data_IF_239114052408
#
_entry.id   IF_239114052408
#
_cell.length_a   1.000
_cell.length_b   1.000
_cell.length_c   1.000
_cell.angle_alpha   90.00
_cell.angle_beta   90.00
_cell.angle_gamma   90.00
#
_symmetry.space_group_name_H-M   'P 1'
#
loop_
_entity.id
_entity.type
_entity.pdbx_description
1 polymer ?
#
# COMPACT_ATOMS: atom_id res chain seq x y z
N UNK A 1 -6.03 -17.44 -6.69
CA UNK A 1 -6.93 -15.96 -6.47
C UNK A 1 -5.93 -14.82 -7.05
N UNK A 2 -4.95 -14.85 -7.01
CA UNK A 2 -3.59 -13.94 -7.97
C UNK A 2 -4.09 -13.00 -8.96
N UNK A 3 -4.69 -13.40 -10.26
CA UNK A 3 -5.61 -12.66 -11.15
C UNK A 3 -6.81 -12.11 -10.77
N UNK A 4 -7.41 -12.04 -9.37
CA UNK A 4 -8.33 -11.30 -9.25
C UNK A 4 -7.56 -9.56 -8.04
N UNK A 5 -6.13 -9.99 -8.18
CA UNK A 5 -5.56 -8.22 -7.27
C UNK A 5 -5.52 -7.38 -8.21
N UNK A 6 -5.03 -7.17 -9.44
CA UNK A 6 -5.14 -6.50 -10.05
C UNK A 6 -6.33 -5.47 -10.50
N UNK A 7 -7.34 -6.72 -10.86
CA UNK A 7 -8.54 -5.68 -11.50
C UNK A 7 -9.51 -5.07 -9.61
N UNK A 8 -9.28 -5.62 -8.61
CA UNK A 8 -9.47 -5.06 -7.20
C UNK A 8 -8.97 -3.55 -7.07
N UNK A 9 -8.29 -3.35 -7.80
CA UNK A 9 -7.81 -2.02 -7.08
C UNK A 9 -7.98 -0.90 -8.25
N UNK A 10 -8.68 -1.12 -9.24
CA UNK A 10 -9.10 -0.13 -10.25
C UNK A 10 -9.92 0.82 -9.62
N UNK A 11 -10.39 1.26 -8.77
CA UNK A 11 -11.21 2.24 -8.20
C UNK A 11 -9.96 3.12 -7.38
N UNK A 12 -8.71 2.43 -7.26
CA UNK A 12 -7.78 3.36 -6.55
C UNK A 12 -7.14 4.78 -7.36
N UNK A 13 -6.36 5.74 -7.23
CA UNK A 13 -5.40 6.40 -7.89
C UNK A 13 -4.38 6.05 -7.71
N UNK A 14 -3.55 5.47 -6.89
CA UNK A 14 -2.42 4.77 -6.91
C UNK A 14 -2.52 3.49 -5.56
N UNK A 15 -1.80 2.98 -6.24
CA UNK A 15 -1.91 1.47 -5.12
C UNK A 15 0.12 1.13 -5.12
N UNK A 16 0.24 0.69 -3.50
CA UNK A 16 1.32 0.18 -3.02
C UNK A 16 1.22 -1.26 -2.57
N UNK A 17 1.28 -1.61 -3.59
CA UNK A 17 1.78 -3.56 -3.02
C UNK A 17 3.12 -4.26 -2.34
N UNK A 18 2.65 -4.39 -1.41
CA UNK A 18 3.95 -4.68 0.01
C UNK A 18 4.29 -6.32 -0.22
N UNK A 19 5.01 -6.74 -0.42
CA UNK A 19 6.03 -8.26 0.04
C UNK A 19 6.47 -8.33 0.51
N UNK A 20 6.15 -9.17 1.53
CA UNK A 20 6.84 -9.68 2.83
C UNK A 20 8.03 -10.27 2.09
N UNK A 21 8.97 -10.73 3.27
CA UNK A 21 10.13 -11.49 3.34
C UNK A 21 9.45 -12.48 3.29
N UNK A 22 9.82 -13.62 2.35
CA UNK A 22 9.53 -14.79 1.99
C UNK A 22 8.32 -15.12 1.41
N UNK A 23 7.12 -14.66 1.03
CA UNK A 23 6.46 -14.43 -0.38
C UNK A 23 7.37 -15.56 -1.33
N UNK A 24 7.08 -16.69 -1.65
CA UNK A 24 7.45 -17.16 -2.59
C UNK A 24 6.91 -17.19 -3.86
N UNK A 25 6.45 -16.16 -4.27
CA UNK A 25 5.80 -15.00 -5.54
C UNK A 25 6.16 -13.93 -5.86
N UNK A 26 6.29 -13.62 -6.60
CA UNK A 26 6.79 -11.80 -6.86
C UNK A 26 5.03 -11.24 -7.52
N UNK A 27 4.69 -9.89 -6.58
CA UNK A 27 3.90 -9.25 -7.25
C UNK A 27 4.29 -8.23 -8.56
N UNK A 28 5.31 -8.39 -9.10
CA UNK A 28 5.89 -7.96 -9.99
C UNK A 28 4.40 -8.11 -10.91
N UNK A 29 4.28 -9.02 -11.91
CA UNK A 29 3.09 -9.34 -12.66
C UNK A 29 1.94 -8.53 -12.15
N UNK A 30 1.22 -8.68 -11.18
CA UNK A 30 0.09 -8.27 -10.63
C UNK A 30 0.34 -6.34 -11.02
N UNK A 31 1.80 -5.97 -10.48
CA UNK A 31 1.84 -4.34 -11.04
C UNK A 31 2.09 -3.92 -12.34
N UNK A 32 2.51 -5.22 -13.15
CA UNK A 32 2.44 -5.22 -14.63
C UNK A 32 1.23 -5.11 -15.21
N UNK A 33 0.33 -5.37 -14.52
CA UNK A 33 -1.16 -5.84 -15.36
C UNK A 33 -2.06 -5.15 -14.40
N UNK A 34 -1.36 -3.95 -13.71
CA UNK A 34 -2.26 -2.99 -12.64
C UNK A 34 -3.12 -2.01 -13.65
N UNK A 35 -4.17 -2.00 -13.83
CA UNK A 35 -5.02 -0.25 -14.17
C UNK A 35 -5.11 0.35 -14.15
N UNK A 36 -4.17 1.21 -12.69
CA UNK A 36 -3.61 2.25 -12.07
C UNK A 36 -1.98 2.27 -11.63
N UNK A 37 -1.60 3.20 -11.40
CA UNK A 37 -0.37 4.07 -11.27
C UNK A 37 0.19 2.47 -9.90
N UNK A 38 0.35 1.51 -9.91
CA UNK A 38 0.99 0.56 -8.81
C UNK A 38 2.30 0.32 -8.81
N UNK A 39 2.85 0.15 -7.39
CA UNK A 39 4.30 -0.16 -7.27
C UNK A 39 4.65 -1.06 -6.14
N UNK A 40 5.58 -2.07 -6.32
CA UNK A 40 5.48 -2.92 -5.02
C UNK A 40 6.64 -2.39 -4.00
N UNK A 41 6.71 -2.80 -3.10
CA UNK A 41 7.56 -1.99 -1.57
C UNK A 41 7.59 -3.67 -0.46
N UNK A 42 9.24 -3.60 -0.36
CA UNK A 42 9.34 -4.98 0.73
C UNK A 42 9.46 -3.95 2.00
N UNK A 43 9.53 -2.24 2.05
CA UNK A 43 9.60 -2.13 3.37
C UNK A 43 8.02 -1.12 3.91
N UNK A 44 7.60 -1.32 5.01
CA UNK A 44 6.45 -1.00 5.58
C UNK A 44 6.58 0.13 6.64
N UNK A 45 7.35 0.49 6.78
CA UNK A 45 8.03 2.27 7.03
C UNK A 45 8.31 2.91 6.34
N UNK A 46 9.29 2.94 4.90
CA UNK A 46 9.30 3.46 3.79
C UNK A 46 7.66 3.45 3.03
N UNK A 47 7.01 2.72 3.31
CA UNK A 47 5.44 2.76 2.54
C UNK A 47 4.61 4.11 3.25
N UNK A 48 4.69 4.25 4.61
CA UNK A 48 4.79 5.35 5.50
C UNK A 48 4.67 6.79 5.13
N UNK A 49 6.28 6.50 5.12
CA UNK A 49 7.22 7.53 4.89
C UNK A 49 6.31 8.26 3.60
N UNK A 50 6.02 7.34 2.55
CA UNK A 50 6.36 7.87 1.23
C UNK A 50 4.40 8.69 1.28
N UNK A 51 3.85 7.71 2.05
CA UNK A 51 1.97 7.93 1.91
C UNK A 51 1.94 9.53 2.68
N UNK A 52 2.42 9.34 3.67
CA UNK A 52 2.28 10.07 4.77
C UNK A 52 2.77 11.71 3.73
N UNK A 53 3.72 11.77 3.58
CA UNK A 53 4.79 12.69 2.29
C UNK A 53 4.05 13.36 1.47
N UNK A 54 3.34 12.51 0.52
CA UNK A 54 2.10 12.49 -0.41
C UNK A 54 0.66 13.16 0.36
N UNK A 55 0.44 12.71 1.10
CA UNK A 55 -1.01 13.36 1.49
C UNK A 55 -1.54 14.71 1.85
N UNK A 56 -2.25 14.83 1.53
CA UNK A 56 -3.11 16.60 1.01
C UNK A 56 -4.65 16.35 1.97
N UNK A 57 -5.37 17.49 2.52
CA UNK A 57 -6.25 17.36 2.87
C UNK A 57 -7.36 17.30 2.13
N UNK A 58 -7.73 15.92 2.35
CA UNK A 58 -9.09 15.16 1.90
C UNK A 58 -8.02 14.20 1.25
N UNK A 59 -6.70 13.44 1.20
CA UNK A 59 -6.90 12.60 0.70
C UNK A 59 -7.20 11.28 1.72
N UNK A 60 -7.37 9.89 0.58
CA UNK A 60 -8.31 9.18 2.03
C UNK A 60 -6.97 7.60 1.47
N UNK A 61 -6.60 7.36 2.29
CA UNK A 61 -5.72 5.77 2.46
C UNK A 61 -6.67 4.87 2.75
N UNK A 62 -6.66 3.93 1.70
CA UNK A 62 -7.13 2.60 2.46
C UNK A 62 -5.98 1.44 2.75
N UNK A 63 -6.44 0.91 3.67
CA UNK A 63 -5.48 -0.13 4.18
C UNK A 63 -6.01 -1.76 3.83
N UNK A 64 -5.45 -2.46 2.94
CA UNK A 64 -5.88 -3.69 2.60
C UNK A 64 -5.07 -5.10 3.28
N UNK A 65 -5.66 -5.45 4.58
CA UNK A 65 -4.40 -6.95 4.69
C UNK A 65 -5.85 -7.94 5.49
N UNK A 66 -4.96 -9.14 4.98
CA UNK A 66 -5.77 -10.35 5.81
C UNK A 66 -5.05 -10.75 6.97
N UNK A 67 -4.08 -9.71 7.65
CA UNK A 67 -3.31 -9.93 8.71
C UNK A 67 -2.90 -8.94 9.65
N UNK A 68 -2.30 -8.83 10.62
CA UNK A 68 -1.58 -8.00 11.19
C UNK A 68 -0.41 -6.69 10.29
N UNK A 69 0.01 -6.92 9.00
CA UNK A 69 0.66 -6.08 8.31
C UNK A 69 1.17 -4.98 9.09
N UNK A 70 2.46 -5.62 9.43
CA UNK A 70 3.30 -4.87 10.72
C UNK A 70 3.06 -3.85 11.56
N UNK A 71 1.69 -3.92 11.98
CA UNK A 71 0.93 -2.92 12.50
C UNK A 71 0.87 -1.26 11.63
N UNK A 72 0.86 -1.52 10.31
CA UNK A 72 0.45 -0.57 9.85
C UNK A 72 -0.25 0.47 9.81
N UNK A 73 -1.76 0.24 10.22
CA UNK A 73 -2.75 0.82 10.46
C UNK A 73 -2.14 1.45 11.61
N UNK A 74 -1.58 1.26 12.83
CA UNK A 74 -1.52 2.30 13.93
C UNK A 74 -0.24 3.11 13.54
N UNK A 75 0.78 2.81 13.03
CA UNK A 75 1.56 3.68 12.14
C UNK A 75 1.49 4.18 11.51
N UNK A 76 0.28 3.62 10.52
CA UNK A 76 -0.03 5.13 9.49
C UNK A 76 -0.44 6.71 10.11
N UNK A 77 -1.49 5.94 11.19
CA UNK A 77 -2.50 6.78 11.70
C UNK A 77 -1.84 7.83 12.64
N UNK A 78 -0.54 7.64 13.40
CA UNK A 78 0.14 8.19 14.39
C UNK A 78 1.11 9.11 13.17
N UNK A 79 1.60 8.62 12.34
CA UNK A 79 2.29 9.36 11.33
C UNK A 79 1.76 10.62 10.43
N UNK A 80 0.49 10.05 10.06
CA UNK A 80 -0.68 11.72 9.61
C UNK A 80 -0.71 12.75 10.52
N UNK A 81 -0.87 12.04 12.28
CA UNK A 81 -0.88 12.51 13.23
C UNK A 81 0.24 13.55 13.46
N UNK A 82 1.07 13.18 13.53
CA UNK A 82 2.55 13.84 13.30
C UNK A 82 2.97 15.26 12.55
N UNK A 83 2.45 14.37 10.91
CA UNK A 83 2.66 15.15 9.85
C UNK A 83 1.46 16.24 9.75
N UNK A 84 0.66 16.22 9.92
CA UNK A 84 -0.42 16.80 9.67
C UNK A 84 -1.63 16.96 10.41
N UNK A 85 -1.42 16.60 11.94
CA UNK A 85 -2.01 17.26 13.03
C UNK A 85 -1.96 18.44 13.34
#
# INVERSE_FOLDING_TARGET
>A
HMAALAPSVSQASEVIWYQPPGLDWSLDSVVADSPVPARVSTDIDGIIDQVVASAEPGTRIVIMSNGGFGGIHQKMKQALEVRHG
#
